data_IF_022159682014
#
_entry.id   IF_022159682014
#
_cell.length_a   1.000
_cell.length_b   1.000
_cell.length_c   1.000
_cell.angle_alpha   90.00
_cell.angle_beta   90.00
_cell.angle_gamma   90.00
#
_symmetry.space_group_name_H-M   'P 1'
#
loop_
_entity.id
_entity.type
_entity.pdbx_description
1 polymer ?
#
# COMPACT_ATOMS: atom_id res chain seq x y z
N UNK A 1 -25.56 -26.46 23.72
CA UNK A 1 -24.53 -25.37 23.94
C UNK A 1 -24.32 -24.63 22.51
N UNK A 2 -25.01 -23.51 22.45
CA UNK A 2 -24.83 -23.09 21.39
C UNK A 2 -23.43 -22.58 20.88
N UNK A 3 -22.54 -22.17 19.63
CA UNK A 3 -21.62 -21.93 19.95
C UNK A 3 -21.68 -20.50 19.41
N UNK A 4 -20.66 -19.71 20.35
CA UNK A 4 -20.68 -18.43 20.16
C UNK A 4 -20.55 -18.26 18.51
N UNK A 5 -21.27 -16.89 17.54
CA UNK A 5 -20.97 -16.23 16.38
C UNK A 5 -19.51 -16.00 16.46
N UNK A 6 -18.35 -16.73 15.52
CA UNK A 6 -17.18 -15.84 15.60
C UNK A 6 -17.53 -14.63 15.12
N UNK A 7 -17.03 -12.95 16.22
CA UNK A 7 -17.20 -12.01 15.82
C UNK A 7 -16.44 -11.65 14.78
N UNK A 8 -17.12 -11.10 14.02
CA UNK A 8 -15.87 -10.80 12.10
C UNK A 8 -15.04 -10.13 13.28
N UNK A 9 -13.48 -10.82 12.67
CA UNK A 9 -12.04 -10.08 13.33
C UNK A 9 -12.13 -8.91 12.91
N UNK A 10 -12.51 -8.03 13.65
CA UNK A 10 -11.84 -6.63 13.47
C UNK A 10 -10.43 -6.14 12.68
N UNK A 11 -10.42 -5.75 11.67
CA UNK A 11 -8.97 -5.12 11.56
C UNK A 11 -8.53 -4.67 12.39
N UNK A 12 -7.55 -5.37 13.13
CA UNK A 12 -6.88 -4.98 14.63
C UNK A 12 -5.29 -4.14 13.62
N UNK A 13 -5.64 -2.85 13.97
CA UNK A 13 -4.39 -2.47 13.02
C UNK A 13 -3.23 -2.55 14.20
N UNK A 14 -2.06 -2.39 14.09
CA UNK A 14 -1.47 -2.56 15.54
C UNK A 14 -0.78 -1.41 15.31
N UNK A 15 -0.33 -0.65 16.09
CA UNK A 15 1.10 0.73 15.66
C UNK A 15 2.05 0.45 15.50
N UNK A 16 2.71 0.75 14.24
CA UNK A 16 4.32 0.27 13.56
C UNK A 16 5.04 0.30 14.82
N UNK A 17 5.51 -1.12 14.21
CA UNK A 17 7.16 -1.21 15.35
C UNK A 17 8.13 -0.30 14.73
N UNK A 18 8.11 0.73 16.18
CA UNK A 18 9.63 1.53 15.49
C UNK A 18 10.71 0.94 15.37
N UNK A 19 11.00 -0.16 15.66
CA UNK A 19 12.44 -1.00 15.54
C UNK A 19 12.65 -1.71 14.30
N UNK A 20 12.03 -1.64 13.44
CA UNK A 20 12.49 -2.09 12.33
C UNK A 20 12.54 -1.01 11.13
N UNK A 21 13.52 -0.82 10.47
CA UNK A 21 12.76 -0.13 9.15
C UNK A 21 12.32 -0.82 7.79
N UNK A 22 11.61 -0.56 7.34
CA UNK A 22 11.21 -1.10 6.26
C UNK A 22 12.31 -1.26 5.08
N UNK A 23 11.97 -2.10 4.34
CA UNK A 23 12.52 -2.36 2.80
C UNK A 23 11.85 -2.50 1.68
N UNK A 24 12.50 -2.54 0.07
CA UNK A 24 11.56 -2.31 -1.04
C UNK A 24 12.14 -3.48 -1.60
N UNK A 25 11.47 -4.53 -1.62
CA UNK A 25 11.37 -5.27 -2.53
C UNK A 25 11.76 -5.32 -3.68
N UNK A 26 13.06 -6.20 -4.18
CA UNK A 26 13.06 -6.08 -5.64
C UNK A 26 12.06 -5.72 -6.84
N UNK A 27 10.54 -6.72 -6.60
CA UNK A 27 9.93 -6.97 -6.98
C UNK A 27 9.09 -5.38 -7.44
N UNK A 28 9.34 -4.83 -6.54
CA UNK A 28 8.41 -3.36 -6.84
C UNK A 28 9.14 -2.20 -7.59
N UNK A 29 10.52 -2.90 -8.16
CA UNK A 29 11.23 -1.80 -8.71
C UNK A 29 10.91 -1.47 -10.37
N UNK A 30 9.86 -2.41 -10.96
CA UNK A 30 8.83 -1.71 -12.32
C UNK A 30 8.15 -0.67 -11.83
N UNK A 31 7.63 -0.84 -10.63
CA UNK A 31 6.82 0.68 -10.29
C UNK A 31 7.58 2.07 -10.42
N UNK A 32 8.97 1.91 -10.65
CA UNK A 32 9.70 2.88 -10.98
C UNK A 32 10.22 3.24 -12.06
N UNK A 33 11.06 2.01 -12.56
CA UNK A 33 11.30 1.82 -13.77
C UNK A 33 11.28 1.52 -15.23
N UNK A 34 10.15 0.75 -14.77
CA UNK A 34 9.00 0.65 -16.52
C UNK A 34 7.62 1.29 -16.72
N UNK A 35 8.38 2.56 -17.70
CA UNK A 35 7.22 3.41 -18.13
C UNK A 35 5.98 2.60 -18.46
N UNK A 36 5.95 1.23 -19.01
CA UNK A 36 4.93 0.40 -19.26
C UNK A 36 4.06 -0.35 -18.37
N UNK A 37 4.77 0.07 -16.84
CA UNK A 37 3.84 -0.65 -16.24
C UNK A 37 2.51 -0.51 -16.00
N UNK A 38 1.78 -1.03 -15.89
CA UNK A 38 0.15 -1.64 -15.95
C UNK A 38 -0.36 -0.73 -15.04
N UNK A 39 0.62 -1.18 -13.53
CA UNK A 39 -0.15 -0.78 -12.27
C UNK A 39 0.32 0.90 -12.14
N UNK A 40 0.33 1.10 -10.53
CA UNK A 40 0.82 2.14 -10.27
C UNK A 40 1.68 2.51 -10.09
N UNK A 41 2.42 3.41 -10.99
CA UNK A 41 3.96 4.26 -11.66
C UNK A 41 3.99 5.32 -10.49
N UNK A 42 5.26 5.40 -10.03
CA UNK A 42 6.23 6.23 -9.33
C UNK A 42 7.15 6.98 -9.99
N UNK A 43 6.79 8.26 -9.98
CA UNK A 43 7.89 9.42 -11.12
C UNK A 43 7.94 10.57 -10.00
N UNK A 44 9.35 10.61 -10.30
CA UNK A 44 9.85 12.11 -10.24
C UNK A 44 10.51 11.76 -8.80
N UNK A 45 11.01 10.87 -8.50
CA UNK A 45 11.64 10.34 -7.09
C UNK A 45 12.06 9.25 -7.45
N UNK A 46 13.52 8.95 -6.59
CA UNK A 46 14.03 7.44 -6.49
C UNK A 46 13.23 6.63 -5.59
N UNK A 47 13.89 5.27 -5.90
CA UNK A 47 13.00 4.50 -4.92
C UNK A 47 13.83 4.36 -3.76
N UNK A 48 15.42 4.73 -3.15
CA UNK A 48 15.95 5.40 -1.94
C UNK A 48 14.98 6.42 -1.29
N UNK A 49 14.67 7.50 -1.80
CA UNK A 49 14.02 8.88 -1.34
C UNK A 49 12.71 8.31 -1.29
N UNK A 50 12.10 7.58 -1.72
CA UNK A 50 10.85 6.77 -2.02
C UNK A 50 10.64 6.09 -0.12
N UNK A 51 11.76 5.18 0.39
CA UNK A 51 11.61 4.82 1.32
C UNK A 51 11.95 5.18 1.80
N UNK A 52 12.97 6.34 2.12
CA UNK A 52 13.32 7.03 3.50
C UNK A 52 12.21 7.73 3.54
N UNK A 53 11.55 8.20 2.83
CA UNK A 53 10.16 9.25 3.37
C UNK A 53 9.34 8.39 4.10
N UNK A 54 8.92 7.20 3.23
CA UNK A 54 7.83 5.90 4.15
C UNK A 54 8.65 5.56 5.37
N UNK A 55 9.61 5.49 5.82
CA UNK A 55 10.16 5.19 7.21
C UNK A 55 9.61 6.32 8.09
N UNK A 56 10.75 7.61 7.73
CA UNK A 56 10.08 8.82 8.22
C UNK A 56 8.89 8.84 8.28
N UNK A 57 7.95 8.77 8.02
CA UNK A 57 6.07 9.03 7.94
C UNK A 57 6.30 7.53 9.01
N UNK A 58 6.55 6.73 9.04
CA UNK A 58 6.37 5.51 9.82
C UNK A 58 6.73 5.48 11.10
N UNK A 59 7.85 6.19 11.58
CA UNK A 59 8.38 6.29 12.66
C UNK A 59 7.97 7.68 13.19
N UNK A 60 7.95 8.65 12.86
CA UNK A 60 7.40 9.96 13.03
C UNK A 60 5.85 9.64 13.85
N UNK A 61 4.69 9.41 13.18
CA UNK A 61 3.46 9.07 13.58
C UNK A 61 2.78 8.35 14.31
N UNK A 62 2.43 8.67 15.20
CA UNK A 62 2.10 7.58 16.23
C UNK A 62 0.80 7.20 15.72
N UNK A 63 0.13 7.60 14.85
CA UNK A 63 -1.98 7.27 13.71
C UNK A 63 -0.73 6.35 12.97
N UNK A 64 0.29 5.87 12.57
CA UNK A 64 0.24 4.74 11.20
C UNK A 64 0.16 3.53 11.87
N UNK A 65 -1.11 2.55 11.41
CA UNK A 65 -1.07 0.98 11.72
C UNK A 65 -0.82 0.56 10.30
N UNK A 66 0.09 -0.94 11.38
CA UNK A 66 -0.31 -1.94 10.11
C UNK A 66 -2.02 -2.58 10.55
N UNK A 67 -2.04 -2.91 9.36
CA UNK A 67 -3.49 -3.70 9.10
C UNK A 67 -2.82 -4.70 8.29
N UNK A 68 -4.42 -5.77 8.74
CA UNK A 68 -3.62 -7.35 8.73
C UNK A 68 -4.16 -7.52 7.07
N UNK A 69 -3.16 -8.06 5.73
CA UNK A 69 -3.48 -8.20 4.62
C UNK A 69 -4.20 -9.48 4.32
N UNK A 70 -4.05 -9.97 3.08
CA UNK A 70 -5.39 -11.20 2.81
C UNK A 70 -4.39 -12.47 3.30
N UNK A 71 -3.16 -12.13 3.98
CA UNK A 71 -2.42 -13.53 4.70
C UNK A 71 -1.75 -13.08 5.78
N UNK A 72 -1.53 -13.75 6.73
CA UNK A 72 -0.49 -13.76 8.42
C UNK A 72 0.76 -13.08 7.93
N UNK A 73 1.59 -12.99 7.00
CA UNK A 73 2.53 -12.67 6.71
C UNK A 73 2.60 -11.23 5.50
N UNK A 74 1.20 -11.42 5.03
CA UNK A 74 0.97 -9.72 4.37
C UNK A 74 0.39 -8.96 5.21
N UNK A 75 1.05 -7.35 5.03
CA UNK A 75 0.65 -6.23 5.75
C UNK A 75 0.52 -5.10 5.30
N UNK A 76 -0.66 -4.11 5.23
CA UNK A 76 -0.77 -3.11 4.91
C UNK A 76 -0.50 -1.68 5.87
N UNK A 77 0.19 -0.41 5.06
CA UNK A 77 -0.06 0.63 5.41
C UNK A 77 -0.82 1.13 4.50
N UNK A 78 -1.45 2.15 5.10
CA UNK A 78 -1.86 3.67 4.73
C UNK A 78 -1.42 5.02 5.09
N UNK A 79 -1.03 5.69 3.79
CA UNK A 79 -0.21 6.75 4.01
C UNK A 79 -0.34 8.09 3.45
N UNK A 80 -0.09 9.18 3.49
CA UNK A 80 -0.57 10.31 2.38
C UNK A 80 0.13 10.23 1.50
N UNK A 81 -0.58 10.09 0.03
CA UNK A 81 0.17 10.29 -1.26
C UNK A 81 1.17 11.35 -1.67
N UNK A 82 2.25 11.32 -1.46
CA UNK A 82 3.37 12.55 -1.29
C UNK A 82 3.90 12.15 -2.58
N UNK A 83 4.22 11.29 -3.32
CA UNK A 83 4.51 11.31 -4.93
C UNK A 83 3.57 11.63 -5.82
N UNK A 84 2.43 12.01 -5.77
CA UNK A 84 1.64 12.09 -6.42
C UNK A 84 0.95 11.50 -7.58
N UNK A 85 1.12 10.30 -7.03
CA UNK A 85 0.63 8.70 -8.32
C UNK A 85 -0.62 9.03 -8.09
N UNK A 86 -1.28 8.61 -9.52
CA UNK A 86 -2.51 8.63 -10.27
C UNK A 86 -3.10 7.19 -9.56
N UNK A 87 -4.85 7.58 -9.36
CA UNK A 87 -5.39 6.12 -9.27
C UNK A 87 -5.06 5.41 -10.29
N UNK A 88 -4.97 3.65 -10.13
CA UNK A 88 -4.19 2.86 -10.79
C UNK A 88 -5.53 1.95 -11.48
N UNK A 89 -6.57 2.34 -11.04
CA UNK A 89 -7.65 2.17 -11.12
C UNK A 89 -8.77 2.97 -11.58
N UNK A 90 -10.27 2.35 -12.37
CA UNK A 90 -11.52 3.72 -12.66
C UNK A 90 -12.27 2.79 -12.80
N UNK A 91 -13.53 3.08 -12.38
CA UNK A 91 -14.72 2.40 -12.33
C UNK A 91 -15.06 1.96 -14.07
N UNK A 92 -15.55 0.86 -14.48
CA UNK A 92 -16.35 0.60 -15.75
C UNK A 92 -17.37 1.43 -16.17
N UNK A 93 -17.65 2.11 -17.14
CA UNK A 93 -18.65 2.88 -17.20
C UNK A 93 -19.29 2.68 -18.99
N UNK A 94 -20.12 2.75 -18.98
CA UNK A 94 -20.64 2.76 -20.66
C UNK A 94 -20.07 3.75 -21.45
N UNK A 95 -19.56 5.23 -20.61
CA UNK A 95 -18.72 5.64 -21.46
C UNK A 95 -17.32 5.28 -21.94
N UNK A 96 -16.88 4.68 -20.80
CA UNK A 96 -14.99 4.13 -20.92
C UNK A 96 -15.10 2.34 -21.47
N UNK A 97 -16.04 1.64 -21.29
CA UNK A 97 -16.40 -0.16 -22.19
C UNK A 97 -15.57 -0.21 -22.96
N UNK A 98 -15.78 0.74 -24.13
CA UNK A 98 -14.61 0.60 -25.46
C UNK A 98 -13.46 0.52 -25.31
N UNK A 99 -12.72 1.15 -24.05
CA UNK A 99 -11.73 1.49 -24.19
C UNK A 99 -11.05 0.44 -23.19
N UNK A 100 -11.58 -0.75 -23.25
CA UNK A 100 -10.86 -1.79 -22.72
C UNK A 100 -10.35 -2.98 -23.63
N UNK A 101 -9.26 -3.21 -23.76
CA UNK A 101 -8.08 -3.89 -24.52
C UNK A 101 -8.05 -5.64 -24.04
#
# INVERSE_FOLDING_TARGET
>A
MTSKPESPQRCLGRPAPADLPLGLDPFCYRQFDDPAYGGSRISGVTKEEFLEKVNELVTRDAGIEFFQGYAPFCRHLYIPNFVGALPGSLPITADNEHLLR
#
